data_IF_357370117069
#
_entry.id   IF_357370117069
#
_cell.length_a   1.000
_cell.length_b   1.000
_cell.length_c   1.000
_cell.angle_alpha   90.00
_cell.angle_beta   90.00
_cell.angle_gamma   90.00
#
_symmetry.space_group_name_H-M   'P 1'
#
loop_
_entity.id
_entity.type
_entity.pdbx_description
1 polymer ?
#
# COMPACT_ATOMS: atom_id res chain seq x y z
N UNK A 1 56.51 -50.34 -15.37
CA UNK A 1 55.69 -50.01 -16.52
C UNK A 1 54.68 -50.79 -16.72
N UNK A 2 53.72 -50.37 -17.11
CA UNK A 2 52.61 -51.54 -17.26
C UNK A 2 51.02 -50.39 -17.90
N UNK A 3 50.67 -51.03 -18.79
CA UNK A 3 49.73 -50.68 -19.25
C UNK A 3 48.56 -49.70 -18.69
N UNK A 4 47.66 -48.97 -20.41
CA UNK A 4 46.66 -48.91 -20.59
C UNK A 4 46.24 -47.78 -21.40
N UNK A 5 46.26 -48.18 -22.63
CA UNK A 5 45.29 -48.09 -23.49
C UNK A 5 43.46 -47.21 -23.35
N UNK A 6 43.72 -45.72 -23.29
CA UNK A 6 41.87 -45.01 -23.77
C UNK A 6 42.32 -44.19 -24.88
N UNK A 7 41.48 -44.60 -25.66
CA UNK A 7 40.98 -43.95 -27.17
C UNK A 7 40.36 -42.34 -26.97
N UNK A 8 40.57 -41.29 -27.50
CA UNK A 8 39.39 -40.40 -27.87
C UNK A 8 38.25 -40.80 -29.17
N UNK A 9 36.56 -40.39 -28.19
CA UNK A 9 35.83 -40.34 -29.22
C UNK A 9 35.33 -38.74 -29.12
N UNK A 10 34.74 -38.02 -30.63
CA UNK A 10 34.58 -36.70 -30.73
C UNK A 10 33.09 -36.74 -30.22
N UNK A 11 32.69 -35.71 -29.92
CA UNK A 11 31.22 -34.99 -29.15
C UNK A 11 30.36 -34.69 -30.52
N UNK A 12 29.13 -34.98 -30.04
CA UNK A 12 27.84 -35.41 -31.25
C UNK A 12 27.11 -34.20 -30.29
N UNK A 13 26.77 -32.94 -30.89
CA UNK A 13 25.98 -31.87 -30.68
C UNK A 13 24.50 -32.21 -30.94
N UNK A 14 23.72 -32.85 -30.27
CA UNK A 14 22.39 -32.96 -30.22
C UNK A 14 21.69 -31.47 -30.22
N UNK A 15 21.13 -30.44 -30.88
CA UNK A 15 20.57 -29.48 -31.04
C UNK A 15 18.78 -29.79 -31.05
N UNK A 16 18.10 -28.96 -30.30
CA UNK A 16 16.85 -29.73 -30.26
C UNK A 16 15.95 -28.99 -32.03
N UNK A 17 15.31 -30.42 -31.93
CA UNK A 17 14.49 -29.82 -33.71
C UNK A 17 12.95 -28.75 -33.15
N UNK A 18 12.56 -27.96 -34.32
CA UNK A 18 11.91 -27.41 -33.68
C UNK A 18 10.83 -27.81 -35.11
N UNK A 19 9.51 -27.78 -34.22
CA UNK A 19 8.34 -28.68 -34.49
C UNK A 19 7.72 -27.37 -35.08
N UNK A 20 6.80 -27.71 -36.52
CA UNK A 20 5.65 -26.25 -36.63
C UNK A 20 4.76 -26.04 -35.85
N UNK A 21 4.71 -24.97 -35.79
CA UNK A 21 3.32 -24.36 -35.23
C UNK A 21 1.96 -24.39 -36.13
N UNK A 22 1.30 -24.71 -36.10
CA UNK A 22 -0.14 -24.62 -36.96
C UNK A 22 -0.54 -23.65 -36.14
N UNK A 23 -0.55 -22.44 -38.02
CA UNK A 23 -1.25 -21.31 -37.76
C UNK A 23 -2.76 -21.09 -37.89
N UNK A 24 -3.50 -21.02 -36.55
CA UNK A 24 -5.11 -21.12 -36.63
C UNK A 24 -5.45 -18.95 -37.10
N UNK A 25 -6.22 -19.57 -38.04
CA UNK A 25 -6.89 -18.19 -38.50
C UNK A 25 -7.75 -17.36 -37.87
N UNK A 26 -7.49 -15.94 -37.64
CA UNK A 26 -8.40 -15.02 -36.44
C UNK A 26 -9.75 -14.94 -37.24
N UNK A 27 -10.96 -14.83 -35.71
CA UNK A 27 -12.07 -14.87 -36.25
C UNK A 27 -12.96 -13.65 -36.96
N UNK A 28 -13.66 -13.26 -37.69
CA UNK A 28 -13.65 -12.31 -38.45
C UNK A 28 -15.07 -11.48 -38.00
N UNK A 29 -15.68 -10.58 -37.08
CA UNK A 29 -16.43 -9.95 -36.71
C UNK A 29 -17.24 -9.42 -37.62
N UNK A 30 -18.34 -9.99 -37.63
CA UNK A 30 -19.63 -9.39 -38.56
C UNK A 30 -20.42 -8.61 -37.25
N UNK A 31 -20.29 -7.29 -37.96
CA UNK A 31 -20.69 -5.92 -37.61
C UNK A 31 -22.59 -6.23 -37.92
N UNK A 32 -23.52 -6.05 -36.93
CA UNK A 32 -24.84 -5.95 -37.84
C UNK A 32 -25.00 -4.73 -37.49
N UNK A 33 -25.45 -3.71 -38.27
CA UNK A 33 -25.69 -2.56 -38.09
C UNK A 33 -27.40 -2.39 -37.66
N UNK A 34 -27.57 -1.85 -36.52
CA UNK A 34 -28.90 -1.68 -36.13
C UNK A 34 -28.99 -0.06 -35.93
N UNK A 35 -30.29 0.09 -36.65
CA UNK A 35 -30.41 1.63 -36.44
C UNK A 35 -31.13 1.83 -35.17
N UNK A 36 -30.35 2.81 -34.42
CA UNK A 36 -31.50 3.52 -33.54
C UNK A 36 -31.53 4.76 -33.60
N UNK A 37 -32.72 5.51 -33.95
CA UNK A 37 -32.88 6.91 -34.25
C UNK A 37 -32.86 7.86 -33.06
N UNK A 38 -31.95 8.50 -33.14
CA UNK A 38 -31.15 9.73 -31.82
C UNK A 38 -32.28 11.14 -32.63
N UNK A 39 -33.68 11.34 -31.64
CA UNK A 39 -34.35 12.64 -31.65
C UNK A 39 -33.64 13.66 -30.97
N UNK A 40 -33.46 14.87 -32.00
CA UNK A 40 -32.89 16.02 -31.41
C UNK A 40 -33.87 16.81 -30.58
N UNK A 41 -33.66 16.76 -29.46
CA UNK A 41 -34.29 17.80 -28.25
C UNK A 41 -32.90 18.90 -27.95
N UNK A 42 -33.74 20.14 -28.57
CA UNK A 42 -33.07 21.50 -28.18
C UNK A 42 -32.79 21.89 -26.30
N UNK A 43 -32.19 21.50 -25.69
CA UNK A 43 -31.89 22.09 -24.69
C UNK A 43 -31.11 23.90 -24.31
N UNK A 44 -31.83 24.52 -24.18
CA UNK A 44 -31.18 26.00 -23.60
C UNK A 44 -30.03 25.81 -22.67
N UNK A 45 -29.00 26.37 -22.55
CA UNK A 45 -28.16 26.41 -22.02
C UNK A 45 -28.26 27.49 -21.08
N UNK A 46 -28.63 27.59 -20.10
CA UNK A 46 -28.09 28.78 -19.18
C UNK A 46 -26.83 28.27 -18.27
N UNK A 47 -25.96 29.42 -18.07
CA UNK A 47 -24.37 29.13 -17.83
C UNK A 47 -24.70 29.48 -15.84
N UNK A 48 -25.20 28.20 -15.19
CA UNK A 48 -24.54 28.28 -14.00
C UNK A 48 -23.38 27.61 -13.46
N UNK A 49 -22.53 28.16 -12.99
CA UNK A 49 -20.72 27.47 -12.62
C UNK A 49 -21.12 27.19 -11.52
N UNK A 50 -21.56 25.57 -10.85
CA UNK A 50 -22.12 24.90 -9.93
C UNK A 50 -20.99 24.26 -9.43
N UNK A 51 -20.47 24.89 -7.79
CA UNK A 51 -19.18 24.45 -7.90
C UNK A 51 -19.61 23.08 -7.19
N UNK A 52 -18.37 22.05 -7.85
CA UNK A 52 -18.44 20.96 -7.68
C UNK A 52 -17.84 20.29 -6.37
N UNK A 53 -18.51 20.52 -5.01
CA UNK A 53 -17.77 19.80 -4.09
C UNK A 53 -19.23 18.81 -3.68
N UNK A 54 -18.17 17.44 -3.28
CA UNK A 54 -18.58 16.00 -3.35
C UNK A 54 -19.32 15.55 -4.29
N UNK A 55 -18.11 15.31 -5.50
CA UNK A 55 -18.79 13.91 -6.19
C UNK A 55 -18.26 12.94 -5.06
N UNK A 56 -19.35 11.80 -5.06
CA UNK A 56 -18.92 10.53 -4.15
C UNK A 56 -17.70 10.09 -4.82
N UNK A 57 -16.90 9.40 -4.25
CA UNK A 57 -15.86 8.63 -4.69
C UNK A 57 -16.80 6.65 -5.50
N UNK A 58 -15.74 7.05 -6.87
CA UNK A 58 -16.50 5.98 -7.63
C UNK A 58 -16.76 4.90 -6.98
N UNK A 59 -18.19 3.98 -6.74
CA UNK A 59 -18.59 2.93 -6.12
C UNK A 59 -17.88 2.19 -6.55
N UNK A 60 -16.78 1.43 -5.47
CA UNK A 60 -16.18 -0.07 -5.26
C UNK A 60 -15.64 -0.53 -6.43
N UNK A 61 -14.54 0.06 -6.81
CA UNK A 61 -12.86 -0.30 -7.46
C UNK A 61 -12.29 -1.78 -6.23
N UNK A 62 -13.46 -2.02 -5.61
CA UNK A 62 -12.70 -2.98 -4.86
C UNK A 62 -12.70 -4.45 -5.33
N UNK A 63 -11.03 -5.27 -5.43
CA UNK A 63 -10.68 -6.37 -6.06
C UNK A 63 -10.08 -7.16 -4.63
N UNK A 64 -11.36 -8.47 -5.12
CA UNK A 64 -10.71 -9.33 -4.02
C UNK A 64 -9.91 -10.13 -4.33
N UNK A 65 -8.91 -10.45 -3.39
CA UNK A 65 -7.55 -10.96 -3.59
C UNK A 65 -7.96 -12.28 -2.91
N UNK A 66 -7.59 -13.38 -3.42
CA UNK A 66 -8.04 -15.01 -2.70
C UNK A 66 -6.55 -14.93 -2.26
N UNK A 67 -6.44 -16.34 -0.78
CA UNK A 67 -5.07 -16.34 -0.46
C UNK A 67 -4.55 -17.00 -1.77
N UNK A 68 -3.21 -16.56 -1.58
CA UNK A 68 -2.07 -17.17 -2.19
C UNK A 68 -1.78 -16.48 -3.57
N UNK A 69 -3.22 -15.61 -4.07
CA UNK A 69 -3.10 -14.96 -5.12
C UNK A 69 -2.17 -13.90 -5.57
N UNK A 70 -2.43 -13.26 -6.72
CA UNK A 70 -1.81 -11.98 -6.69
C UNK A 70 -2.74 -11.22 -7.70
N UNK A 71 -2.72 -9.85 -7.36
CA UNK A 71 -3.42 -9.27 -8.55
C UNK A 71 -2.56 -8.01 -8.55
N UNK A 72 -2.74 -7.14 -9.67
CA UNK A 72 -1.82 -6.21 -9.97
C UNK A 72 -2.89 -4.99 -10.64
N UNK A 73 -1.87 -3.63 -10.79
CA UNK A 73 -2.37 -2.32 -11.08
C UNK A 73 -1.56 -1.80 -11.61
N UNK A 74 -1.69 -1.68 -12.85
CA UNK A 74 -0.77 -1.12 -13.97
C UNK A 74 -1.02 0.28 -14.11
N UNK A 75 -0.24 1.10 -14.14
CA UNK A 75 -0.26 2.69 -15.05
C UNK A 75 1.15 3.06 -15.97
N UNK A 76 0.30 3.09 -17.24
CA UNK A 76 1.37 3.32 -17.98
C UNK A 76 1.83 5.05 -18.16
N UNK A 77 0.66 6.01 -17.56
CA UNK A 77 1.09 7.34 -17.49
C UNK A 77 2.03 7.63 -17.07
N UNK A 78 3.64 8.15 -16.84
CA UNK A 78 3.89 9.08 -16.11
C UNK A 78 3.86 10.28 -15.34
N UNK A 79 2.02 10.90 -15.82
CA UNK A 79 1.64 11.45 -14.87
C UNK A 79 0.89 10.99 -13.51
N UNK A 80 1.10 9.77 -13.62
CA UNK A 80 0.53 8.92 -11.98
C UNK A 80 1.87 8.88 -10.99
N UNK A 81 2.11 10.00 -10.07
CA UNK A 81 3.27 10.25 -9.53
C UNK A 81 3.33 9.26 -8.00
N UNK A 82 1.86 8.93 -7.50
CA UNK A 82 1.48 8.28 -6.15
C UNK A 82 0.37 7.46 -6.38
N UNK A 83 0.27 6.77 -5.70
CA UNK A 83 -0.81 5.76 -5.73
C UNK A 83 -1.73 4.80 -4.28
N UNK A 84 -2.78 5.31 -4.05
CA UNK A 84 -2.89 4.93 -2.84
C UNK A 84 -3.27 2.93 -2.58
N UNK A 85 -3.03 2.73 -1.67
CA UNK A 85 -3.32 1.02 -1.50
C UNK A 85 -4.24 1.06 -0.70
N UNK A 86 -5.47 0.78 -0.28
CA UNK A 86 -5.87 0.65 0.60
C UNK A 86 -6.94 -1.04 0.88
N UNK A 87 -6.02 -1.74 2.06
CA UNK A 87 -6.38 -2.82 2.18
C UNK A 87 -7.22 -3.73 3.03
N UNK A 88 -8.33 -4.41 3.14
CA UNK A 88 -9.26 -4.90 3.96
C UNK A 88 -9.95 -5.91 4.82
N UNK A 89 -10.31 -6.69 5.17
CA UNK A 89 -11.07 -7.95 5.77
C UNK A 89 -11.92 -7.82 6.29
N UNK A 90 -13.23 -8.82 6.09
CA UNK A 90 -14.34 -8.88 7.16
C UNK A 90 -14.33 -9.57 8.47
N UNK A 91 -12.96 -9.27 9.38
CA UNK A 91 -13.02 -9.08 10.31
C UNK A 91 -11.90 -10.62 10.87
N UNK A 92 -11.11 -10.50 9.46
CA UNK A 92 -10.20 -11.53 9.80
C UNK A 92 -8.30 -10.86 9.44
N UNK A 93 -7.69 -11.46 10.00
CA UNK A 93 -6.34 -11.65 9.89
C UNK A 93 -6.37 -11.04 8.08
N UNK A 94 -5.45 -10.05 8.03
CA UNK A 94 -4.88 -9.40 6.70
C UNK A 94 -2.91 -10.05 6.75
N UNK A 95 -2.83 -10.69 5.47
CA UNK A 95 -1.31 -11.05 5.51
C UNK A 95 -1.12 -10.55 4.12
N UNK A 96 -0.38 -9.82 3.75
CA UNK A 96 -0.23 -8.89 2.25
C UNK A 96 1.51 -9.11 2.35
N UNK A 97 1.69 -9.17 0.57
CA UNK A 97 3.06 -8.73 0.28
C UNK A 97 2.57 -7.80 -0.94
N UNK A 98 3.16 -6.78 -0.27
CA UNK A 98 2.62 -5.33 -1.68
C UNK A 98 4.27 -4.82 -2.24
N UNK A 99 4.08 -5.07 -3.42
CA UNK A 99 5.75 -4.78 -4.22
C UNK A 99 4.90 -3.21 -5.38
N UNK A 100 6.23 -2.56 -5.57
CA UNK A 100 6.05 -1.75 -6.66
C UNK A 100 7.18 -2.44 -7.45
N UNK A 101 6.27 -2.54 -8.51
CA UNK A 101 7.44 -2.67 -9.99
C UNK A 101 7.98 -1.71 -10.80
N UNK A 102 8.58 -1.21 -11.41
CA UNK A 102 9.17 -0.72 -12.50
C UNK A 102 10.19 -1.03 -13.48
N UNK A 103 8.88 -1.34 -14.31
CA UNK A 103 9.83 -2.31 -15.43
C UNK A 103 10.36 -3.50 -15.17
N UNK A 104 10.75 -4.36 -15.95
CA UNK A 104 10.60 -6.26 -15.72
C UNK A 104 11.39 -6.78 -14.33
N UNK A 105 12.65 -5.58 -14.00
CA UNK A 105 13.35 -6.51 -13.33
C UNK A 105 13.88 -5.38 -12.07
N UNK A 106 13.16 -4.04 -11.99
CA UNK A 106 13.29 -3.37 -10.38
C UNK A 106 11.73 -3.57 -9.93
N UNK A 107 12.29 -3.50 -8.55
CA UNK A 107 11.33 -3.88 -7.64
C UNK A 107 11.85 -2.60 -6.43
N UNK A 108 11.54 -1.05 -6.83
CA UNK A 108 11.91 -0.20 -5.90
C UNK A 108 11.59 0.04 -4.41
N UNK A 109 9.96 -0.70 -4.78
CA UNK A 109 9.44 -0.72 -3.26
C UNK A 109 8.68 -1.99 -2.85
N UNK A 110 8.93 -2.40 -1.65
CA UNK A 110 8.26 -3.69 -1.09
C UNK A 110 7.96 -3.50 -0.07
N UNK A 111 6.93 -4.14 0.44
CA UNK A 111 6.48 -4.44 1.98
C UNK A 111 5.22 -5.30 2.28
N UNK A 112 5.74 -6.13 3.60
CA UNK A 112 4.93 -6.93 3.63
C UNK A 112 4.06 -6.42 5.05
N UNK A 113 2.49 -6.53 4.66
CA UNK A 113 1.76 -6.11 5.51
C UNK A 113 1.15 -7.07 6.48
N UNK A 114 1.10 -7.40 8.03
CA UNK A 114 0.00 -7.62 9.00
C UNK A 114 -0.77 -6.86 9.50
N UNK A 115 -2.36 -7.54 9.60
CA UNK A 115 -3.21 -6.78 10.65
C UNK A 115 -3.71 -8.13 10.61
N UNK A 116 -3.91 -7.57 12.42
CA UNK A 116 -4.59 -8.67 13.13
C UNK A 116 -6.09 -9.04 12.74
N UNK A 117 -6.86 -7.89 12.44
CA UNK A 117 -8.02 -7.56 11.91
C UNK A 117 -8.31 -6.15 10.93
N UNK A 118 -8.35 -6.63 9.95
CA UNK A 118 -8.86 -5.64 8.84
C UNK A 118 -9.94 -4.85 8.37
N UNK A 119 -11.30 -5.23 9.24
CA UNK A 119 -12.15 -4.81 9.43
C UNK A 119 -11.71 -3.67 9.97
N UNK A 120 -11.57 -3.62 11.38
CA UNK A 120 -11.08 -2.70 12.27
C UNK A 120 -9.86 -1.72 11.97
N UNK A 121 -8.89 -2.28 11.44
CA UNK A 121 -7.93 -1.75 10.89
C UNK A 121 -7.63 -1.75 9.95
N UNK A 122 -8.43 -1.44 8.40
CA UNK A 122 -7.78 -1.12 7.28
C UNK A 122 -6.42 -0.78 7.19
N UNK A 123 -5.67 -0.88 6.28
CA UNK A 123 -4.17 -0.87 5.77
C UNK A 123 -4.62 0.20 5.01
N UNK A 124 -4.11 1.66 5.02
CA UNK A 124 -3.61 2.98 4.30
C UNK A 124 -2.49 3.17 3.64
N UNK A 125 -1.98 2.74 2.62
CA UNK A 125 -0.60 3.41 2.57
C UNK A 125 -0.21 4.08 1.03
N UNK A 126 -0.03 5.46 1.19
CA UNK A 126 1.24 5.91 -0.25
C UNK A 126 1.96 5.33 -0.79
N UNK A 127 2.08 4.88 -2.04
CA UNK A 127 3.48 4.35 -2.63
C UNK A 127 3.91 5.66 -3.67
N UNK A 128 5.01 5.95 -4.09
CA UNK A 128 5.22 6.34 -4.86
C UNK A 128 5.72 5.83 -5.92
N UNK A 129 4.93 6.15 -7.16
CA UNK A 129 4.93 5.99 -8.65
C UNK A 129 6.29 7.06 -9.21
N UNK A 130 7.29 7.32 -9.19
CA UNK A 130 7.60 8.27 -9.84
C UNK A 130 8.20 7.74 -11.31
N UNK A 131 8.40 8.25 -12.26
CA UNK A 131 8.87 7.88 -13.67
C UNK A 131 7.96 6.02 -13.84
N UNK A 132 7.53 7.05 -15.06
CA UNK A 132 6.57 5.48 -15.52
C UNK A 132 7.54 4.80 -16.33
N UNK A 133 6.60 3.66 -16.96
CA UNK A 133 5.63 2.81 -16.21
C UNK A 133 5.71 1.53 -14.94
N UNK A 134 5.10 1.93 -14.30
CA UNK A 134 4.52 1.50 -12.73
C UNK A 134 3.55 0.75 -12.43
N UNK A 135 4.00 -0.99 -11.90
CA UNK A 135 2.86 -1.50 -11.52
C UNK A 135 2.78 -1.72 -9.94
N UNK A 136 1.58 -1.83 -9.39
CA UNK A 136 1.30 -2.13 -7.67
C UNK A 136 1.29 -3.24 -8.09
N UNK A 137 2.03 -4.78 -7.71
CA UNK A 137 1.34 -5.75 -7.22
C UNK A 137 1.03 -6.41 -5.51
N UNK A 138 -0.31 -6.60 -5.68
CA UNK A 138 -0.40 -7.01 -4.34
C UNK A 138 -0.99 -8.68 -3.91
N UNK A 139 -0.16 -9.23 -3.35
CA UNK A 139 -0.43 -10.97 -3.12
C UNK A 139 -0.83 -10.90 -1.82
N UNK A 140 -1.79 -11.76 -1.71
CA UNK A 140 -2.79 -12.32 -0.52
C UNK A 140 -1.47 -13.50 -0.15
N UNK A 141 -0.99 -13.39 1.43
CA UNK A 141 -0.37 -14.62 1.92
C UNK A 141 -1.10 -15.68 3.15
N UNK A 142 -2.01 -15.10 3.18
CA UNK A 142 -2.93 -15.77 4.00
C UNK A 142 -3.77 -16.66 3.10
N UNK A 143 -4.52 -17.43 4.11
CA UNK A 143 -5.09 -18.48 3.63
C UNK A 143 -6.28 -18.27 2.69
N UNK A 144 -6.29 -19.32 1.80
CA UNK A 144 -8.12 -19.18 0.60
C UNK A 144 -8.81 -18.75 1.65
N UNK A 145 -8.98 -18.95 2.75
CA UNK A 145 -10.47 -18.87 3.34
C UNK A 145 -10.26 -17.10 3.71
N UNK A 146 -9.60 -16.63 3.83
CA UNK A 146 -9.43 -14.83 4.66
C UNK A 146 -8.84 -14.43 3.05
N UNK A 147 -9.89 -13.75 2.17
CA UNK A 147 -9.86 -13.09 1.01
C UNK A 147 -9.62 -11.47 1.48
N UNK A 148 -8.60 -10.98 0.70
CA UNK A 148 -8.57 -9.34 0.75
C UNK A 148 -9.22 -8.36 -0.19
N UNK A 149 -9.83 -7.64 0.44
CA UNK A 149 -10.82 -6.43 -0.19
C UNK A 149 -9.10 -5.77 -0.51
N UNK A 150 -9.08 -5.34 -2.18
CA UNK A 150 -7.94 -4.40 -2.14
C UNK A 150 -8.50 -3.04 -3.54
N UNK A 151 -7.76 -2.18 -3.09
CA UNK A 151 -8.83 -0.82 -3.57
C UNK A 151 -6.92 -0.41 -3.77
N UNK A 152 -7.00 0.58 -5.51
CA UNK A 152 -5.58 0.86 -5.31
C UNK A 152 -6.11 1.98 -6.12
N UNK A 153 -5.85 3.36 -5.60
CA UNK A 153 -6.34 4.67 -6.27
C UNK A 153 -5.26 5.38 -6.49
N UNK A 154 -5.56 6.18 -7.37
CA UNK A 154 -4.41 7.04 -8.20
C UNK A 154 -4.60 8.50 -8.35
N UNK A 155 -6.29 8.78 -8.33
CA UNK A 155 -6.58 9.86 -7.87
C UNK A 155 -7.02 10.24 -6.47
N UNK A 156 -6.82 11.84 -5.65
CA UNK A 156 -7.42 12.15 -4.67
C UNK A 156 -6.09 11.47 -3.26
N UNK A 157 -5.15 11.10 -3.67
CA UNK A 157 -4.39 10.38 -2.80
C UNK A 157 -3.71 10.86 -1.74
N UNK A 158 -3.89 10.72 -0.26
CA UNK A 158 -3.46 11.01 1.15
C UNK A 158 -2.50 11.78 1.12
N UNK A 159 -1.82 12.70 1.65
CA UNK A 159 -0.40 13.16 1.76
C UNK A 159 0.08 13.80 3.49
N UNK A 160 1.23 13.57 3.35
CA UNK A 160 1.11 14.23 5.17
C UNK A 160 0.93 15.84 5.61
N UNK A 161 0.11 15.68 6.48
CA UNK A 161 0.07 17.06 6.93
C UNK A 161 1.39 17.64 7.50
N UNK A 162 1.35 19.03 7.55
CA UNK A 162 2.88 20.10 7.72
C UNK A 162 3.06 19.58 9.31
N UNK A 163 2.13 18.98 10.43
CA UNK A 163 2.56 18.87 11.67
C UNK A 163 3.66 17.51 11.72
N UNK A 164 2.90 16.53 10.58
CA UNK A 164 3.95 15.32 10.46
C UNK A 164 5.34 15.52 9.77
N UNK A 165 5.54 16.63 8.80
CA UNK A 165 6.66 16.84 8.05
C UNK A 165 7.73 17.58 9.12
N UNK A 166 6.77 18.82 10.06
CA UNK A 166 8.07 19.16 10.82
C UNK A 166 8.02 18.24 12.24
N UNK A 167 7.31 16.95 12.66
CA UNK A 167 7.63 16.26 13.56
C UNK A 167 8.65 15.42 13.08
N UNK A 168 9.04 15.50 11.82
CA UNK A 168 10.08 14.33 11.31
C UNK A 168 11.33 14.69 12.44
N UNK A 169 11.75 13.46 13.05
CA UNK A 169 13.09 13.03 13.45
C UNK A 169 13.96 11.92 13.19
N UNK A 170 15.22 12.05 13.24
CA UNK A 170 16.03 10.58 12.86
C UNK A 170 15.55 9.71 13.72
N UNK A 171 16.05 8.77 13.40
CA UNK A 171 16.16 7.55 14.26
C UNK A 171 16.91 6.64 13.36
N UNK A 172 18.15 6.18 13.91
CA UNK A 172 19.56 5.87 13.75
C UNK A 172 19.43 4.65 13.25
N UNK A 173 20.35 3.84 12.68
CA UNK A 173 20.37 2.41 12.12
C UNK A 173 20.06 1.41 13.54
N UNK A 174 19.58 0.31 13.41
CA UNK A 174 19.13 -0.53 14.27
C UNK A 174 18.61 -0.15 15.75
N UNK A 175 17.94 1.55 15.99
CA UNK A 175 17.57 2.27 16.70
C UNK A 175 15.83 1.86 16.59
N UNK A 176 15.00 1.57 17.58
CA UNK A 176 13.94 1.93 17.99
C UNK A 176 12.88 3.39 18.16
N UNK A 177 12.00 3.40 17.83
CA UNK A 177 11.40 4.82 18.30
C UNK A 177 9.73 4.42 19.14
N UNK A 178 9.16 4.70 20.04
CA UNK A 178 7.94 4.83 20.30
C UNK A 178 7.57 5.60 20.41
N UNK A 179 6.18 6.10 20.06
CA UNK A 179 4.69 6.81 19.49
C UNK A 179 3.70 6.61 21.13
N UNK A 180 3.33 6.78 21.81
CA UNK A 180 2.09 6.55 22.82
C UNK A 180 0.67 7.41 22.02
N UNK A 181 -0.11 6.71 21.69
CA UNK A 181 -1.43 7.95 21.85
C UNK A 181 -2.53 7.93 22.50
N UNK A 182 -3.11 8.78 22.89
CA UNK A 182 -4.03 9.05 23.84
C UNK A 182 -5.12 8.09 22.94
N UNK A 183 -6.28 7.78 23.86
CA UNK A 183 -7.34 7.07 23.31
C UNK A 183 -8.44 7.62 22.41
N UNK A 184 -8.49 9.14 22.73
CA UNK A 184 -9.17 10.10 21.88
C UNK A 184 -8.56 10.01 20.70
N UNK A 185 -7.47 9.51 19.65
CA UNK A 185 -6.53 9.30 19.09
C UNK A 185 -7.59 8.27 18.00
N UNK A 186 -8.27 8.52 17.02
CA UNK A 186 -8.96 7.58 15.82
C UNK A 186 -7.73 7.20 15.57
N UNK A 187 -6.90 7.71 14.61
CA UNK A 187 -5.95 7.29 13.71
C UNK A 187 -4.53 8.40 13.52
N UNK A 188 -3.61 7.70 13.16
CA UNK A 188 -2.17 8.33 12.83
C UNK A 188 -1.63 8.19 11.77
N UNK A 189 -0.98 9.42 11.55
CA UNK A 189 -0.28 9.61 10.85
C UNK A 189 1.06 9.31 10.13
N UNK A 190 1.82 8.06 9.89
CA UNK A 190 3.40 7.82 9.69
C UNK A 190 3.90 8.28 8.48
N UNK A 191 5.04 9.40 8.69
CA UNK A 191 5.79 9.54 7.51
C UNK A 191 7.86 8.99 7.49
N UNK A 192 7.95 7.90 6.55
CA UNK A 192 9.31 8.10 6.91
C UNK A 192 10.18 8.79 5.56
N UNK A 193 11.31 8.91 5.92
CA UNK A 193 12.37 9.01 4.82
C UNK A 193 13.59 9.08 5.20
N UNK A 194 14.83 9.29 3.68
CA UNK A 194 15.94 8.83 3.99
C UNK A 194 16.37 10.15 3.14
N UNK A 195 17.96 10.63 3.12
CA UNK A 195 18.58 10.91 2.40
C UNK A 195 18.68 10.98 0.66
N UNK A 196 18.05 9.96 0.21
CA UNK A 196 18.13 9.58 -0.99
C UNK A 196 18.83 7.94 -0.64
N UNK A 197 18.82 7.07 0.11
CA UNK A 197 19.70 6.16 0.39
C UNK A 197 18.22 5.01 0.89
N UNK A 198 18.30 3.46 0.84
CA UNK A 198 17.96 2.49 1.10
C UNK A 198 17.03 2.65 2.52
N UNK A 199 15.68 2.96 2.29
CA UNK A 199 14.60 2.59 3.47
C UNK A 199 14.19 1.39 3.94
N UNK A 200 14.77 1.14 5.15
CA UNK A 200 14.72 -0.64 5.73
C UNK A 200 13.67 0.13 6.96
N UNK A 201 12.66 -0.47 7.29
CA UNK A 201 11.86 0.35 8.39
C UNK A 201 10.84 -1.40 8.84
N UNK A 202 10.62 -1.53 10.66
CA UNK A 202 9.80 -2.01 10.65
C UNK A 202 8.64 -0.92 11.45
N UNK A 203 7.57 -1.06 10.84
CA UNK A 203 6.35 -0.43 12.06
C UNK A 203 5.50 -1.02 12.24
N UNK A 204 5.20 -0.65 13.75
CA UNK A 204 4.32 -2.35 14.42
C UNK A 204 3.32 -0.98 15.35
N UNK A 205 2.11 -1.15 14.91
CA UNK A 205 0.90 -1.07 15.94
C UNK A 205 0.74 -1.80 17.32
N UNK A 206 0.67 -1.32 18.50
CA UNK A 206 0.80 -2.21 19.41
C UNK A 206 -0.66 -2.23 20.24
N UNK A 207 -1.55 -3.03 21.03
CA UNK A 207 -2.43 -2.71 21.58
C UNK A 207 -2.25 -3.30 22.71
N UNK A 208 -1.47 -2.51 24.22
CA UNK A 208 -1.95 -3.21 25.66
C UNK A 208 -0.20 -3.94 25.72
N UNK A 209 0.19 -5.02 26.40
CA UNK A 209 1.52 -5.29 26.83
C UNK A 209 2.13 -6.42 25.28
N UNK A 210 3.14 -5.62 24.63
CA UNK A 210 3.88 -6.47 23.33
C UNK A 210 2.59 -6.87 22.83
N UNK A 211 1.44 -6.51 22.11
CA UNK A 211 0.56 -7.00 21.31
C UNK A 211 0.39 -6.42 19.89
N UNK A 212 0.97 -6.85 19.06
CA UNK A 212 0.65 -6.38 17.92
C UNK A 212 -0.28 -6.47 17.09
N UNK A 213 -0.79 -5.50 17.02
CA UNK A 213 -1.91 -5.29 15.95
C UNK A 213 -1.80 -5.35 14.70
N UNK A 214 -1.00 -4.50 13.88
CA UNK A 214 -0.74 -4.22 12.70
C UNK A 214 1.58 -4.13 12.60
N UNK A 215 1.89 -4.94 12.04
CA UNK A 215 3.25 -4.80 11.39
C UNK A 215 3.20 -4.67 10.02
N UNK A 216 4.12 -3.72 9.58
CA UNK A 216 4.67 -3.33 8.51
C UNK A 216 6.52 -3.06 8.05
N UNK A 217 6.40 -4.24 7.41
CA UNK A 217 8.05 -5.02 7.36
C UNK A 217 8.24 -3.65 5.78
N UNK A 218 9.24 -2.94 5.86
CA UNK A 218 9.35 -1.95 4.33
C UNK A 218 10.57 -2.25 4.10
N UNK A 219 10.74 -1.82 2.75
CA UNK A 219 11.59 -1.62 2.07
C UNK A 219 11.72 -0.70 0.83
N UNK A 220 12.33 0.09 0.72
CA UNK A 220 12.16 0.93 -0.40
C UNK A 220 13.76 1.79 -1.00
N UNK A 221 14.41 1.36 -2.55
CA UNK A 221 15.68 1.63 -2.82
C UNK A 221 15.95 2.67 -2.17
N UNK A 222 15.19 4.11 -2.34
CA UNK A 222 15.45 5.75 -2.21
C UNK A 222 14.24 6.16 -1.67
N UNK A 223 14.71 6.30 -0.20
CA UNK A 223 13.85 7.07 0.90
C UNK A 223 13.52 8.33 0.48
N UNK A 224 13.72 9.50 -0.44
CA UNK A 224 13.95 10.27 -0.73
C UNK A 224 13.02 10.54 -1.72
N UNK A 225 13.43 9.93 -2.82
CA UNK A 225 12.31 9.59 -4.34
C UNK A 225 11.08 9.03 -3.97
N UNK A 226 11.12 7.86 -2.94
CA UNK A 226 10.05 7.51 -2.67
C UNK A 226 9.97 7.01 -0.63
N UNK A 227 9.48 8.16 -0.56
CA UNK A 227 9.55 8.00 0.78
C UNK A 227 8.10 7.06 1.31
N UNK A 228 7.67 6.98 2.34
CA UNK A 228 6.47 6.14 2.68
C UNK A 228 6.09 7.28 3.57
N UNK A 229 4.74 6.95 3.11
CA UNK A 229 3.82 7.71 4.02
C UNK A 229 2.00 6.81 4.35
N UNK A 230 1.43 6.42 5.45
CA UNK A 230 0.94 5.77 5.67
C UNK A 230 -0.57 6.47 7.17
N UNK A 231 -1.58 5.76 7.11
CA UNK A 231 -2.27 6.40 8.07
C UNK A 231 -2.97 4.77 8.79
N UNK A 232 -2.82 4.62 9.96
CA UNK A 232 -3.07 4.12 10.67
C UNK A 232 -3.93 3.96 11.64
N UNK A 233 -4.95 2.95 11.63
CA UNK A 233 -5.93 3.37 12.51
C UNK A 233 -5.94 2.87 13.67
N UNK A 234 -5.93 3.57 14.91
CA UNK A 234 -5.90 3.31 16.37
C UNK A 234 -6.89 3.35 17.20
N UNK A 235 -8.17 2.26 16.67
CA UNK A 235 -9.43 2.14 17.90
C UNK A 235 -8.65 1.89 18.81
N UNK A 236 -9.78 2.67 20.12
CA UNK A 236 -9.84 2.17 21.51
C UNK A 236 -8.33 3.03 22.32
N UNK A 237 -7.92 2.20 23.45
CA UNK A 237 -7.16 3.06 24.17
C UNK A 237 -6.06 1.96 24.12
N UNK A 238 -5.07 2.61 24.52
CA UNK A 238 -3.72 1.61 24.66
C UNK A 238 -2.98 1.56 23.72
N UNK A 239 -2.77 2.38 22.65
CA UNK A 239 -2.39 2.57 20.78
C UNK A 239 -0.83 2.87 21.48
N UNK A 240 0.00 2.25 20.64
CA UNK A 240 1.48 2.85 20.93
C UNK A 240 1.92 2.24 19.08
N UNK A 241 2.65 3.21 18.58
CA UNK A 241 3.34 3.28 17.42
C UNK A 241 4.79 2.62 17.79
N UNK A 242 5.45 1.54 17.08
CA UNK A 242 6.58 2.02 16.96
C UNK A 242 7.16 1.91 15.95
N UNK A 243 8.30 2.66 15.77
CA UNK A 243 9.16 2.71 14.43
C UNK A 243 10.80 2.02 14.77
N UNK A 244 10.92 0.76 14.02
CA UNK A 244 12.47 0.31 13.76
C UNK A 244 12.92 0.52 12.88
N UNK A 245 14.08 1.26 13.06
CA UNK A 245 15.13 1.35 11.68
C UNK A 245 15.52 0.05 11.56
N UNK A 246 15.82 -0.69 10.24
CA UNK A 246 16.29 -2.07 10.48
C UNK A 246 17.83 -2.16 9.57
N UNK A 247 17.98 -0.79 9.30
CA UNK A 247 18.83 -0.48 8.75
C UNK A 247 20.57 -0.73 9.32
N UNK A 248 21.84 -0.44 8.97
CA UNK A 248 22.89 -0.72 9.93
C UNK A 248 22.95 0.50 10.31
N UNK A 249 23.73 1.35 11.50
CA UNK A 249 23.53 2.41 12.15
C UNK A 249 24.37 3.41 10.61
N UNK A 250 24.99 3.42 9.85
CA UNK A 250 25.47 3.64 8.59
C UNK A 250 24.04 4.96 8.13
N UNK A 251 22.79 4.29 8.02
CA UNK A 251 21.89 4.61 7.33
C UNK A 251 20.94 4.87 7.95
N UNK A 252 20.40 6.31 8.70
CA UNK A 252 19.61 7.03 9.67
C UNK A 252 18.75 7.10 8.55
N UNK A 253 17.63 7.03 9.07
CA UNK A 253 15.95 7.58 8.89
C UNK A 253 15.39 8.38 9.30
N UNK A 254 14.54 9.71 8.85
CA UNK A 254 13.41 10.42 9.64
C UNK A 254 12.20 9.95 9.29
N UNK A 255 11.20 10.06 11.02
CA UNK A 255 10.08 9.85 11.09
C UNK A 255 9.34 10.75 11.69
N UNK A 256 8.20 11.19 10.63
CA UNK A 256 7.03 11.90 11.59
C UNK A 256 5.75 11.17 11.90
N UNK A 257 5.62 10.81 13.32
CA UNK A 257 4.38 10.07 13.50
C UNK A 257 3.43 11.13 14.52
N UNK A 258 2.26 11.65 13.73
CA UNK A 258 1.43 12.50 14.54
C UNK A 258 0.11 11.51 14.30
N UNK A 259 -1.11 12.70 15.49
CA UNK A 259 -2.54 12.10 15.13
C UNK A 259 -2.87 12.73 14.00
N UNK A 260 -4.00 12.02 13.61
CA UNK A 260 -4.01 12.10 11.93
C UNK A 260 -6.29 12.53 12.09
N UNK A 261 -6.31 11.70 12.88
CA UNK A 261 -8.22 12.15 13.08
C UNK A 261 -8.13 11.97 15.23
N UNK A 262 -8.68 12.51 15.54
CA UNK A 262 -9.03 12.90 17.03
C UNK A 262 -10.10 12.79 16.95
N UNK A 263 -11.13 11.87 17.70
CA UNK A 263 -12.36 12.01 18.61
C UNK A 263 -12.55 12.90 19.81
N UNK A 264 -13.31 13.89 19.27
CA UNK A 264 -13.96 14.91 19.81
C UNK A 264 -15.33 14.34 21.04
N UNK A 265 -15.90 13.75 20.54
CA UNK A 265 -16.98 13.04 21.76
C UNK A 265 -16.22 12.30 22.67
N UNK A 266 -15.18 12.07 22.46
CA UNK A 266 -14.69 11.20 24.43
C UNK A 266 -13.86 12.49 24.79
N UNK A 267 -13.29 13.67 24.34
CA UNK A 267 -12.79 14.38 25.37
C UNK A 267 -14.02 15.21 26.27
N UNK A 268 -15.51 15.25 25.60
CA UNK A 268 -16.31 15.80 26.40
C UNK A 268 -17.11 15.12 27.68
N UNK A 269 -16.83 13.97 27.53
CA UNK A 269 -16.77 12.81 28.51
C UNK A 269 -17.19 13.05 29.84
N UNK A 270 -15.55 13.45 29.68
CA UNK A 270 -14.55 13.52 31.54
C UNK A 270 -14.61 14.62 32.22
N UNK A 271 -15.77 15.31 32.37
CA UNK A 271 -15.96 16.68 33.27
C UNK A 271 -16.77 16.70 34.35
N UNK A 272 -16.76 15.07 34.93
CA UNK A 272 -17.96 15.50 36.44
C UNK A 272 -17.65 16.50 36.74
N UNK A 273 -17.78 17.70 36.95
CA UNK A 273 -17.51 18.95 37.97
C UNK A 273 -18.31 18.12 39.39
N UNK A 274 -18.01 16.96 40.27
CA UNK A 274 -18.35 17.46 41.51
C UNK A 274 -18.12 18.60 42.08
N UNK A 275 -18.89 19.70 42.34
CA UNK A 275 -18.91 20.89 42.93
C UNK A 275 -19.68 20.85 44.03
N UNK A 276 -19.78 19.98 45.15
CA UNK A 276 -20.85 19.72 46.24
C UNK A 276 -21.42 21.54 46.45
N UNK A 277 -21.99 22.24 46.19
CA UNK A 277 -22.17 23.58 46.97
C UNK A 277 -23.45 23.25 48.01
N UNK A 278 -23.06 22.94 49.15
CA UNK A 278 -23.76 22.52 50.49
C UNK A 278 -23.09 23.04 51.67
N UNK A 279 -23.14 24.16 51.93
CA UNK A 279 -23.14 24.99 53.20
C UNK A 279 -22.97 26.73 53.17
#
# INVERSE_FOLDING_TARGET
MLSCVLAASPALMLGPMAAPALRHASPVMQQTFQREQVGYGTATYTGGVVPTRKAPVKADSTILVQGGSLRTWSYRSPSVEQVQVVLSTEGRPLDADIELWHGPDNTPCKMRVYVENGQLRPFSAVIETPRGPNTVAIRNIGQIEFPIAANVVADQVDSPSADCLAASTTIQGGALRTYPFDPTVDSVQVLLKTDGRPLNARIELLQGPNNNKQVIELYTEDGLDRPFFAILETPGSGNVVRIVNTAPIEFPMTAGVVPHSINTDMSAADVVIGGDIGR
#
